data_IF_599048314552
#
_entry.id   IF_599048314552
#
_cell.length_a   1.000
_cell.length_b   1.000
_cell.length_c   1.000
_cell.angle_alpha   90.00
_cell.angle_beta   90.00
_cell.angle_gamma   90.00
#
_symmetry.space_group_name_H-M   'P 1'
#
loop_
_entity.id
_entity.type
_entity.pdbx_description
1 polymer ?
#
# COMPACT_ATOMS: atom_id res chain seq x y z
N UNK A 1 42.89 -16.90 -23.99
CA UNK A 1 43.99 -17.72 -22.66
C UNK A 1 43.60 -16.07 -22.20
N UNK A 2 42.75 -16.19 -20.70
CA UNK A 2 41.92 -16.81 -19.93
C UNK A 2 40.48 -16.67 -19.84
N UNK A 3 39.43 -17.46 -20.46
CA UNK A 3 38.22 -17.29 -19.61
C UNK A 3 38.37 -17.83 -18.26
N UNK A 4 38.65 -17.06 -16.91
CA UNK A 4 38.07 -17.01 -15.82
C UNK A 4 36.91 -18.06 -15.36
N UNK A 5 37.09 -19.39 -14.94
CA UNK A 5 36.23 -20.09 -14.81
C UNK A 5 35.40 -20.22 -13.64
N UNK A 6 35.30 -18.99 -12.88
CA UNK A 6 35.19 -18.65 -11.08
C UNK A 6 33.63 -18.14 -11.18
N UNK A 7 33.32 -17.27 -12.09
CA UNK A 7 31.86 -16.87 -12.43
C UNK A 7 30.42 -17.75 -12.71
N UNK A 8 30.78 -18.79 -13.52
CA UNK A 8 29.72 -19.83 -13.85
C UNK A 8 29.43 -20.55 -12.95
N UNK A 9 30.27 -21.19 -11.85
CA UNK A 9 30.17 -22.15 -11.34
C UNK A 9 29.24 -21.98 -10.24
N UNK A 10 28.42 -20.85 -9.53
CA UNK A 10 27.80 -20.18 -8.41
C UNK A 10 26.52 -19.98 -9.05
N UNK A 11 26.46 -19.73 -10.32
CA UNK A 11 24.70 -19.31 -11.07
C UNK A 11 24.73 -20.80 -11.46
N UNK A 12 25.08 -21.78 -12.31
CA UNK A 12 24.73 -23.20 -12.31
C UNK A 12 24.71 -23.93 -11.21
N UNK A 13 25.49 -23.52 -9.76
CA UNK A 13 25.03 -24.36 -8.48
C UNK A 13 23.89 -23.99 -7.68
N UNK A 14 23.05 -22.59 -7.96
CA UNK A 14 21.96 -22.17 -7.67
C UNK A 14 20.59 -22.57 -8.62
N UNK A 15 20.92 -22.83 -10.13
CA UNK A 15 20.08 -23.34 -10.74
C UNK A 15 19.96 -24.70 -10.49
N UNK A 16 21.28 -25.67 -10.43
CA UNK A 16 21.27 -26.87 -10.48
C UNK A 16 20.49 -27.22 -8.97
N UNK A 17 20.87 -26.73 -7.95
CA UNK A 17 19.89 -26.61 -6.34
C UNK A 17 18.37 -26.75 -6.65
N UNK A 18 18.21 -24.98 -7.53
CA UNK A 18 16.37 -24.88 -7.52
C UNK A 18 16.01 -26.02 -8.26
N UNK A 19 16.59 -26.57 -9.37
CA UNK A 19 15.72 -27.50 -10.02
C UNK A 19 15.95 -29.05 -9.21
N UNK A 20 17.05 -29.16 -8.55
CA UNK A 20 16.59 -30.71 -7.80
C UNK A 20 15.55 -30.33 -6.62
N UNK A 21 15.27 -29.23 -5.94
CA UNK A 21 14.55 -29.20 -5.10
C UNK A 21 13.19 -28.81 -5.49
N UNK A 22 13.21 -28.44 -6.29
CA UNK A 22 11.59 -28.30 -7.31
C UNK A 22 10.96 -29.70 -7.62
N UNK A 23 12.63 -30.23 -8.58
CA UNK A 23 11.66 -32.02 -8.60
C UNK A 23 11.82 -32.81 -7.90
N UNK A 24 12.14 -32.72 -6.89
CA UNK A 24 12.28 -33.75 -5.56
C UNK A 24 10.89 -33.47 -4.92
N UNK A 25 10.42 -32.03 -4.67
CA UNK A 25 9.25 -31.79 -4.27
C UNK A 25 8.03 -32.65 -4.19
N UNK A 26 7.82 -33.13 -5.67
CA UNK A 26 6.79 -33.74 -5.95
C UNK A 26 7.03 -35.44 -5.61
N UNK A 27 8.06 -35.94 -5.63
CA UNK A 27 8.78 -37.14 -5.18
C UNK A 27 8.51 -37.44 -3.83
N UNK A 28 9.25 -36.37 -2.84
CA UNK A 28 8.87 -36.50 -1.74
C UNK A 28 7.94 -35.44 -0.94
N UNK A 29 6.76 -35.24 -1.73
CA UNK A 29 5.44 -35.40 -1.41
C UNK A 29 4.71 -36.37 -1.12
N UNK A 30 5.05 -37.26 -2.42
CA UNK A 30 4.31 -38.61 -2.38
C UNK A 30 4.77 -39.73 -1.18
N UNK A 31 5.93 -39.78 -1.04
CA UNK A 31 6.62 -40.42 0.24
C UNK A 31 7.09 -40.00 1.47
N UNK A 32 6.98 -38.48 1.73
CA UNK A 32 6.60 -38.32 3.10
C UNK A 32 5.02 -38.31 3.70
N UNK A 33 4.08 -38.79 2.93
CA UNK A 33 2.34 -38.55 3.08
C UNK A 33 2.44 -40.02 3.86
N UNK A 34 3.31 -41.05 4.55
CA UNK A 34 3.38 -42.32 4.59
C UNK A 34 4.19 -42.18 5.99
N UNK A 35 5.46 -41.46 6.24
CA UNK A 35 5.90 -41.31 7.28
C UNK A 35 6.16 -40.18 7.82
N UNK A 36 5.46 -39.77 9.67
CA UNK A 36 5.57 -38.71 9.90
C UNK A 36 7.29 -38.52 10.21
N UNK A 37 8.40 -38.80 10.27
CA UNK A 37 9.95 -38.67 10.58
C UNK A 37 10.58 -38.09 9.26
N UNK A 38 9.99 -38.92 7.81
CA UNK A 38 9.84 -37.93 6.60
C UNK A 38 9.34 -36.54 6.60
N UNK A 39 8.67 -36.08 7.29
CA UNK A 39 8.03 -35.18 6.94
C UNK A 39 8.99 -33.78 7.82
N UNK A 40 9.22 -34.51 9.66
CA UNK A 40 10.23 -33.81 9.62
C UNK A 40 11.62 -33.44 9.18
N UNK A 41 12.36 -34.41 8.73
CA UNK A 41 13.30 -34.22 8.04
C UNK A 41 13.26 -33.79 7.16
N UNK A 42 12.48 -33.33 6.06
CA UNK A 42 12.25 -32.74 4.93
C UNK A 42 12.16 -31.07 5.34
N UNK A 43 11.21 -30.80 6.66
CA UNK A 43 11.39 -29.62 6.99
C UNK A 43 12.41 -28.93 7.89
N UNK A 44 13.49 -29.62 8.43
CA UNK A 44 14.67 -29.64 8.99
C UNK A 44 15.61 -29.18 7.43
N UNK A 45 15.21 -29.79 6.37
CA UNK A 45 16.61 -30.18 5.21
C UNK A 45 15.44 -28.78 4.45
N UNK A 46 14.80 -28.00 4.25
CA UNK A 46 14.61 -27.28 3.54
C UNK A 46 14.45 -25.42 4.54
N UNK A 47 14.27 -25.50 5.83
CA UNK A 47 14.62 -24.71 6.54
C UNK A 47 16.19 -24.68 6.49
N UNK A 48 16.76 -25.54 6.77
CA UNK A 48 18.37 -25.65 6.56
C UNK A 48 18.97 -24.31 5.42
N UNK A 49 18.21 -25.15 4.13
CA UNK A 49 18.70 -25.10 2.64
C UNK A 49 18.26 -23.87 2.46
N UNK A 50 16.95 -23.11 3.35
CA UNK A 50 16.64 -21.61 3.14
C UNK A 50 17.54 -20.60 3.90
N UNK A 51 17.91 -21.41 5.09
CA UNK A 51 18.97 -20.56 5.89
C UNK A 51 20.31 -20.42 5.42
N UNK A 52 20.63 -21.28 4.16
CA UNK A 52 22.37 -21.10 3.58
C UNK A 52 22.25 -20.34 2.70
N UNK A 53 20.95 -20.46 2.08
CA UNK A 53 20.70 -19.30 0.87
C UNK A 53 20.44 -18.08 1.52
N UNK A 54 20.23 -17.74 2.38
CA UNK A 54 20.08 -15.92 3.23
C UNK A 54 21.47 -15.60 3.50
N UNK A 55 22.36 -16.64 3.43
CA UNK A 55 23.92 -16.60 4.24
C UNK A 55 24.16 -16.29 2.50
N UNK A 56 23.56 -16.25 1.56
CA UNK A 56 24.88 -16.04 0.19
C UNK A 56 25.39 -14.94 0.03
N UNK A 57 24.03 -13.80 0.18
CA UNK A 57 24.59 -12.20 -0.08
C UNK A 57 25.70 -12.21 0.88
N UNK A 58 26.06 -12.42 2.11
CA UNK A 58 27.14 -12.29 3.14
C UNK A 58 28.36 -13.20 2.87
N UNK A 59 28.01 -14.14 1.92
CA UNK A 59 29.26 -14.89 1.83
C UNK A 59 29.92 -14.31 0.35
N UNK A 60 29.08 -14.08 -0.47
CA UNK A 60 29.36 -13.99 -2.09
C UNK A 60 28.83 -12.74 -2.35
N UNK A 61 29.49 -11.20 -1.58
CA UNK A 61 29.15 -9.82 -2.47
C UNK A 61 29.06 -9.49 -3.81
N UNK A 62 29.78 -10.59 -4.97
CA UNK A 62 29.15 -10.23 -6.25
C UNK A 62 28.20 -10.78 -6.81
N UNK A 63 27.43 -11.56 -5.94
CA UNK A 63 26.22 -12.02 -6.54
C UNK A 63 24.65 -11.44 -6.59
N UNK A 64 25.03 -10.31 -5.80
CA UNK A 64 23.57 -9.39 -6.35
C UNK A 64 24.39 -8.80 -7.97
N UNK A 65 23.03 -8.85 -8.92
CA UNK A 65 22.25 -7.97 -10.00
C UNK A 65 22.40 -6.47 -9.12
N UNK A 66 23.84 -6.14 -9.11
CA UNK A 66 23.33 -4.59 -8.83
C UNK A 66 22.57 -3.95 -9.57
N UNK A 67 21.67 -3.30 -9.21
CA UNK A 67 20.60 -1.98 -10.09
C UNK A 67 21.66 -1.11 -9.59
N UNK A 68 23.31 -0.78 -10.44
CA UNK A 68 24.27 0.42 -10.42
C UNK A 68 23.80 1.61 -11.25
N UNK A 69 23.52 2.94 -11.29
CA UNK A 69 24.26 3.77 -11.69
C UNK A 69 22.94 4.32 -12.77
N UNK A 70 22.14 5.09 -12.54
CA UNK A 70 21.83 6.56 -13.05
C UNK A 70 22.84 7.66 -11.75
N UNK A 71 24.03 7.98 -11.84
CA UNK A 71 24.75 9.12 -10.99
C UNK A 71 24.73 9.50 -12.44
N UNK A 72 23.32 10.76 -12.91
CA UNK A 72 24.17 11.94 -13.41
C UNK A 72 25.39 13.09 -12.51
N UNK A 73 26.07 13.17 -12.76
CA UNK A 73 27.05 14.13 -12.14
C UNK A 73 26.36 15.67 -12.78
N UNK A 74 25.87 16.46 -12.49
CA UNK A 74 25.81 17.89 -12.72
C UNK A 74 26.62 18.61 -12.06
N UNK A 75 27.29 18.69 -12.76
CA UNK A 75 28.82 19.78 -12.47
C UNK A 75 28.71 20.53 -13.94
N UNK A 76 27.78 21.77 -13.96
CA UNK A 76 28.47 22.36 -15.06
C UNK A 76 30.16 23.11 -15.42
N UNK A 77 30.56 22.52 -16.46
CA UNK A 77 31.87 23.34 -16.82
C UNK A 77 31.82 24.62 -16.37
N UNK A 78 33.02 25.11 -15.31
CA UNK A 78 32.71 26.94 -15.14
C UNK A 78 33.70 27.43 -16.75
N UNK A 79 33.35 28.83 -16.87
CA UNK A 79 33.84 28.95 -18.10
C UNK A 79 33.82 30.28 -16.98
N UNK A 80 35.49 30.70 -16.70
CA UNK A 80 35.76 32.27 -16.54
C UNK A 80 35.52 32.95 -16.74
N UNK A 81 35.24 34.69 -16.58
CA UNK A 81 35.58 35.71 -16.63
C UNK A 81 35.42 36.75 -15.90
N UNK A 82 35.93 36.92 -14.59
CA UNK A 82 36.50 38.64 -14.20
C UNK A 82 35.32 39.03 -13.66
N UNK A 83 35.67 39.09 -12.09
CA UNK A 83 35.38 40.30 -10.66
C UNK A 83 34.93 40.22 -9.83
N UNK A 84 35.89 40.19 -8.80
CA UNK A 84 35.49 40.42 -7.24
C UNK A 84 36.03 41.82 -6.87
N UNK A 85 35.66 42.23 -6.16
CA UNK A 85 36.16 41.80 -4.41
C UNK A 85 34.90 41.92 -3.16
N UNK A 86 34.80 41.66 -2.20
CA UNK A 86 34.19 42.15 -0.73
C UNK A 86 32.98 41.43 -0.68
N UNK A 87 32.49 40.38 0.21
CA UNK A 87 33.32 39.78 1.34
C UNK A 87 32.98 38.69 2.05
N UNK A 88 32.74 37.44 2.31
CA UNK A 88 32.24 36.85 3.49
C UNK A 88 30.66 36.66 4.10
N UNK A 89 30.37 35.05 4.10
CA UNK A 89 29.37 34.16 4.67
C UNK A 89 28.62 33.53 3.90
N UNK A 90 28.90 32.78 3.81
CA UNK A 90 28.19 31.59 3.01
C UNK A 90 26.56 31.75 3.24
N UNK A 91 25.35 31.60 2.61
CA UNK A 91 25.49 29.95 2.02
C UNK A 91 24.26 28.33 2.60
N UNK A 92 23.50 29.43 1.55
CA UNK A 92 21.69 28.32 2.08
C UNK A 92 20.86 28.63 1.29
N UNK A 93 21.06 27.73 0.30
CA UNK A 93 19.51 27.29 -0.18
C UNK A 93 18.96 26.39 0.58
N UNK A 94 18.06 26.90 1.68
CA UNK A 94 17.32 26.00 2.70
C UNK A 94 16.13 24.76 2.19
N UNK A 95 16.07 23.69 2.63
CA UNK A 95 15.46 22.45 2.59
C UNK A 95 14.18 22.78 2.80
N UNK A 96 13.28 22.59 2.06
CA UNK A 96 11.80 23.07 3.18
C UNK A 96 11.87 21.84 4.17
N UNK A 97 12.22 21.32 4.43
CA UNK A 97 12.53 20.37 5.75
C UNK A 97 13.20 21.43 6.92
N UNK A 98 14.11 21.97 6.76
CA UNK A 98 14.87 22.75 7.90
C UNK A 98 14.16 23.95 8.58
N UNK A 99 12.80 24.38 7.97
CA UNK A 99 12.14 25.29 8.22
C UNK A 99 11.88 24.96 9.88
N UNK A 100 11.76 26.09 10.65
CA UNK A 100 11.02 25.65 12.27
C UNK A 100 9.80 25.47 11.89
N UNK A 101 9.14 25.89 11.31
CA UNK A 101 7.95 25.50 10.86
C UNK A 101 7.57 24.11 10.54
N UNK A 102 8.26 23.46 9.54
CA UNK A 102 8.12 22.34 9.23
C UNK A 102 8.96 21.51 10.30
N UNK A 103 9.10 21.55 11.25
CA UNK A 103 9.74 21.13 12.38
C UNK A 103 8.39 20.87 13.07
N UNK A 104 8.46 21.66 13.89
CA UNK A 104 7.33 21.65 14.82
C UNK A 104 5.80 21.00 14.37
N UNK A 105 5.26 21.11 13.39
CA UNK A 105 4.51 20.68 12.59
C UNK A 105 4.41 18.87 12.35
N UNK A 106 5.80 18.76 12.07
CA UNK A 106 6.08 17.17 12.30
C UNK A 106 6.34 16.66 13.32
N UNK A 107 6.21 17.41 14.42
CA UNK A 107 6.35 17.10 15.50
C UNK A 107 4.77 16.79 16.33
N UNK A 108 3.89 17.50 16.16
CA UNK A 108 2.57 17.83 16.36
C UNK A 108 2.05 16.52 15.74
N UNK A 109 2.03 16.43 14.37
CA UNK A 109 1.58 15.30 13.72
C UNK A 109 1.56 13.95 14.77
N UNK A 110 3.26 13.64 15.15
CA UNK A 110 3.92 12.73 15.11
C UNK A 110 3.24 12.14 16.93
N UNK A 111 2.85 13.57 17.26
CA UNK A 111 2.60 13.64 18.86
C UNK A 111 1.10 13.15 18.95
N UNK A 112 0.31 13.48 17.83
CA UNK A 112 -1.13 13.08 17.46
C UNK A 112 -1.43 11.37 17.30
N UNK A 113 -0.36 11.26 16.50
CA UNK A 113 -0.27 10.12 15.88
C UNK A 113 -0.41 8.67 17.29
N UNK A 114 0.73 9.32 18.10
CA UNK A 114 1.50 8.35 19.31
C UNK A 114 0.22 8.26 20.36
N UNK A 115 -0.79 9.59 20.78
CA UNK A 115 -1.51 9.71 21.37
C UNK A 115 -2.66 9.04 21.30
N UNK A 116 -3.23 8.42 22.61
CA UNK A 116 -4.41 8.07 22.35
C UNK A 116 -5.76 8.42 22.28
N UNK A 117 -7.18 8.69 21.82
CA UNK A 117 -8.09 9.45 21.34
C UNK A 117 -8.70 9.77 22.96
N UNK A 118 -8.59 8.85 24.03
CA UNK A 118 -8.67 9.15 25.04
C UNK A 118 -8.15 9.88 26.51
N UNK A 119 -7.18 10.05 25.45
CA UNK A 119 -6.63 11.58 26.35
C UNK A 119 -7.11 13.04 25.79
N UNK A 120 -6.89 13.81 26.69
CA UNK A 120 -7.56 15.43 26.53
C UNK A 120 -6.81 15.50 25.85
N UNK A 121 -4.99 15.19 25.88
CA UNK A 121 -4.22 15.56 25.19
C UNK A 121 -4.25 15.49 23.53
N UNK A 122 -4.65 14.43 23.27
CA UNK A 122 -5.11 14.74 21.63
C UNK A 122 -5.90 15.46 21.28
N UNK A 123 -6.54 16.01 21.36
CA UNK A 123 -8.10 16.89 20.74
C UNK A 123 -6.66 18.50 21.25
N UNK A 124 -6.01 18.47 22.10
CA UNK A 124 -5.21 19.54 22.25
C UNK A 124 -4.31 19.62 21.55
N UNK A 125 -3.28 18.96 20.93
CA UNK A 125 -2.42 18.91 20.09
C UNK A 125 -3.10 18.50 18.45
N UNK A 126 -3.85 18.20 18.45
CA UNK A 126 -4.51 17.96 17.02
C UNK A 126 -4.99 19.36 16.82
N UNK A 127 -6.02 20.22 17.60
CA UNK A 127 -6.25 21.65 17.00
C UNK A 127 -4.99 22.19 17.31
N UNK A 128 -3.85 22.06 17.53
CA UNK A 128 -2.88 22.98 17.44
C UNK A 128 -2.19 22.59 16.26
N UNK A 129 -2.11 21.48 15.56
CA UNK A 129 -1.36 21.08 14.55
C UNK A 129 -2.64 21.54 13.10
N UNK A 130 -4.28 21.50 13.57
CA UNK A 130 -4.99 22.16 12.41
C UNK A 130 -4.76 23.68 12.23
N UNK A 131 -4.53 24.17 13.34
CA UNK A 131 -4.53 25.55 13.23
C UNK A 131 -3.37 26.15 12.78
N UNK A 132 -1.93 25.37 13.08
CA UNK A 132 -0.86 25.60 12.19
C UNK A 132 -1.09 25.33 10.37
N UNK A 133 -1.72 24.52 10.16
CA UNK A 133 -1.88 23.94 8.69
C UNK A 133 -2.59 24.88 8.47
N UNK A 134 -3.71 25.45 9.03
CA UNK A 134 -4.84 26.13 8.68
C UNK A 134 -4.33 27.64 8.23
N UNK A 135 -3.12 28.52 9.25
CA UNK A 135 -2.86 29.03 9.37
C UNK A 135 -1.77 29.60 8.08
N UNK A 136 -1.03 28.81 8.38
CA UNK A 136 -0.19 28.42 6.80
C UNK A 136 -0.60 28.64 5.65
N UNK A 137 -2.10 28.36 5.73
CA UNK A 137 -3.16 28.09 4.08
C UNK A 137 -3.46 29.49 4.29
N UNK A 138 -3.88 30.20 5.27
CA UNK A 138 -4.34 31.20 4.78
C UNK A 138 -3.41 32.78 4.36
N UNK A 139 -1.91 32.34 4.89
CA UNK A 139 -1.34 33.68 4.79
C UNK A 139 -1.10 33.29 3.04
N UNK A 140 -1.36 32.20 2.04
CA UNK A 140 -1.51 32.08 1.16
C UNK A 140 -0.07 31.88 0.31
N UNK A 141 1.08 31.53 1.16
CA UNK A 141 2.24 31.88 0.40
C UNK A 141 2.79 30.14 0.03
N UNK A 142 3.27 30.27 -1.08
CA UNK A 142 3.57 28.90 -2.03
C UNK A 142 4.75 28.05 -1.24
N UNK A 143 5.33 28.38 -0.26
CA UNK A 143 6.66 27.67 0.30
C UNK A 143 5.83 26.82 1.74
N UNK A 144 4.97 28.15 2.38
CA UNK A 144 4.15 27.47 3.19
C UNK A 144 3.27 25.90 3.08
N UNK A 145 2.49 26.37 2.07
CA UNK A 145 1.81 25.54 1.40
C UNK A 145 2.34 23.73 1.06
N UNK A 146 3.92 24.22 0.34
CA UNK A 146 4.73 23.07 -0.02
C UNK A 146 5.22 22.54 1.60
N UNK A 147 5.45 22.93 2.69
CA UNK A 147 5.84 22.86 3.79
C UNK A 147 4.90 21.84 4.42
N UNK A 148 3.50 22.15 4.28
CA UNK A 148 2.00 21.40 4.68
C UNK A 148 2.35 20.13 3.82
N UNK A 149 2.02 20.06 2.51
CA UNK A 149 2.47 19.45 1.68
C UNK A 149 3.11 18.52 1.78
N UNK A 150 4.52 18.26 2.47
CA UNK A 150 5.56 17.58 2.45
C UNK A 150 5.03 17.17 3.57
N UNK A 151 4.77 17.79 4.88
CA UNK A 151 4.94 17.46 6.13
C UNK A 151 4.05 15.93 6.57
N UNK A 152 2.54 16.74 6.18
CA UNK A 152 1.67 16.39 6.26
C UNK A 152 1.54 14.79 4.86
N UNK A 153 2.25 14.87 4.07
CA UNK A 153 2.13 13.88 3.23
C UNK A 153 3.05 12.33 3.97
N UNK A 154 4.27 13.04 4.71
CA UNK A 154 5.03 12.38 5.26
C UNK A 154 3.95 11.37 6.26
N UNK A 155 3.46 12.46 7.10
CA UNK A 155 2.75 11.70 8.66
C UNK A 155 1.60 10.73 7.72
N UNK A 156 1.32 10.97 6.96
CA UNK A 156 0.10 9.91 6.11
C UNK A 156 0.98 8.57 5.45
N UNK A 157 2.07 8.39 5.45
CA UNK A 157 2.86 7.44 5.16
C UNK A 157 2.78 7.13 6.37
N UNK A 158 3.51 7.62 7.14
CA UNK A 158 3.52 6.87 9.01
C UNK A 158 2.48 6.17 9.13
N UNK A 159 1.11 7.01 9.18
CA UNK A 159 -0.41 6.17 9.72
C UNK A 159 -0.93 5.02 8.91
N UNK A 160 -0.53 5.35 7.24
CA UNK A 160 -0.40 4.12 6.82
C UNK A 160 0.60 2.68 6.77
N UNK A 161 1.38 3.32 6.99
CA UNK A 161 2.34 1.93 7.57
C UNK A 161 1.75 1.61 8.89
N UNK A 162 1.79 1.84 9.66
CA UNK A 162 1.08 1.89 10.92
C UNK A 162 -0.42 0.94 11.01
N UNK A 163 -1.33 1.55 10.15
CA UNK A 163 -2.59 1.06 10.08
C UNK A 163 -2.29 -0.03 9.41
N UNK A 164 -1.43 -0.75 8.52
CA UNK A 164 -0.95 -1.81 8.02
C UNK A 164 -0.11 -3.00 8.93
N UNK A 165 0.24 -2.22 9.91
CA UNK A 165 1.00 -3.15 11.15
C UNK A 165 -0.20 -3.56 11.87
N UNK A 166 -1.21 -2.79 11.79
CA UNK A 166 -2.05 -2.79 12.96
C UNK A 166 -2.80 -4.01 12.94
N UNK A 167 -3.54 -3.75 11.63
CA UNK A 167 -4.24 -4.90 10.73
C UNK A 167 -3.77 -6.09 10.55
N UNK A 168 -2.46 -6.14 10.19
CA UNK A 168 -1.76 -7.57 9.98
C UNK A 168 -1.48 -8.27 11.42
N UNK A 169 -1.22 -7.43 12.85
CA UNK A 169 -1.64 -8.33 14.02
C UNK A 169 -2.93 -8.81 14.40
N UNK A 170 -3.57 -8.08 14.26
CA UNK A 170 -4.85 -8.84 14.53
C UNK A 170 -5.04 -10.09 13.94
N UNK A 171 -5.11 -9.53 12.86
CA UNK A 171 -5.22 -11.44 11.77
C UNK A 171 -4.31 -12.21 12.24
N UNK A 172 -3.40 -12.47 12.81
CA UNK A 172 -2.24 -13.58 13.75
C UNK A 172 -3.35 -13.82 14.79
N UNK A 173 -3.57 -13.09 15.96
CA UNK A 173 -4.67 -13.42 17.09
C UNK A 173 -5.33 -14.04 17.09
N UNK A 174 -6.26 -13.54 15.89
CA UNK A 174 -7.85 -14.52 15.63
C UNK A 174 -7.00 -15.89 14.66
N UNK A 175 -6.09 -16.48 14.25
CA UNK A 175 -5.03 -17.37 13.86
C UNK A 175 -4.41 -18.53 14.93
N UNK A 176 -4.66 -18.33 16.11
CA UNK A 176 -3.72 -19.05 17.14
C UNK A 176 -4.13 -19.46 18.15
N UNK A 177 -5.53 -19.83 17.73
CA UNK A 177 -6.39 -20.10 19.12
C UNK A 177 -7.55 -20.66 19.26
N UNK A 178 -7.48 -22.34 18.30
CA UNK A 178 -9.23 -22.92 18.33
C UNK A 178 -8.58 -23.98 17.41
N UNK A 179 -8.16 -25.61 17.78
CA UNK A 179 -8.50 -26.86 17.21
C UNK A 179 -10.21 -27.16 17.49
N UNK A 180 -11.06 -27.17 16.81
CA UNK A 180 -12.23 -27.94 16.61
C UNK A 180 -12.94 -27.93 15.18
N UNK A 181 -12.87 -29.08 14.47
CA UNK A 181 -13.34 -29.51 13.12
C UNK A 181 -14.64 -28.50 13.16
N UNK A 182 -14.99 -28.72 11.44
CA UNK A 182 -16.52 -28.03 11.02
C UNK A 182 -15.85 -27.71 9.69
N UNK A 183 -16.59 -28.75 8.98
CA UNK A 183 -16.60 -29.02 7.54
C UNK A 183 -16.55 -28.19 5.81
N UNK A 184 -16.30 -29.34 5.37
CA UNK A 184 -16.10 -29.03 3.78
C UNK A 184 -17.67 -28.53 3.52
N UNK A 185 -17.01 -27.39 2.53
CA UNK A 185 -17.93 -26.95 1.26
C UNK A 185 -17.01 -27.24 0.02
N UNK A 186 -17.26 -27.87 -0.40
CA UNK A 186 -16.39 -28.20 -2.13
C UNK A 186 -16.98 -26.72 -2.78
N UNK A 187 -15.70 -26.24 -3.97
CA UNK A 187 -16.35 -25.04 -4.75
C UNK A 187 -15.36 -24.50 -5.70
N UNK A 188 -14.74 -25.94 -6.52
CA UNK A 188 -13.41 -25.58 -7.16
C UNK A 188 -13.58 -24.49 -8.40
N UNK A 189 -13.21 -23.39 -8.30
CA UNK A 189 -12.24 -22.96 -9.76
C UNK A 189 -11.84 -21.60 -9.75
N UNK A 190 -10.38 -21.17 -9.68
CA UNK A 190 -9.30 -20.14 -9.75
C UNK A 190 -9.18 -19.73 -8.64
N UNK A 191 -8.59 -20.77 -8.06
CA UNK A 191 -7.13 -20.43 -6.48
C UNK A 191 -6.06 -20.34 -6.64
N UNK A 192 -5.40 -20.15 -7.99
CA UNK A 192 -4.10 -19.98 -8.17
C UNK A 192 -3.34 -18.93 -8.39
N UNK A 193 -4.58 -17.97 -8.97
CA UNK A 193 -4.06 -16.27 -8.89
C UNK A 193 -3.53 -15.13 -7.02
N UNK A 194 -5.24 -15.79 -6.11
CA UNK A 194 -5.16 -15.48 -4.95
C UNK A 194 -4.48 -16.28 -3.88
N UNK A 195 -4.03 -17.56 -4.23
CA UNK A 195 -3.48 -18.27 -3.41
C UNK A 195 -1.83 -17.65 -3.13
N UNK A 196 -1.39 -17.55 -4.32
CA UNK A 196 0.35 -17.27 -4.76
C UNK A 196 0.56 -15.68 -3.58
N UNK A 197 -0.30 -15.18 -3.79
CA UNK A 197 0.02 -13.92 -3.00
C UNK A 197 -0.03 -14.07 -1.17
N UNK A 198 -1.01 -15.19 -1.07
CA UNK A 198 -0.67 -15.38 0.75
C UNK A 198 0.28 -16.35 1.06
N UNK A 199 1.38 -16.88 0.57
CA UNK A 199 2.46 -17.85 0.42
C UNK A 199 3.54 -16.55 0.59
N UNK A 200 3.73 -15.40 -0.15
CA UNK A 200 4.44 -14.66 -0.53
C UNK A 200 4.70 -13.35 0.87
N UNK A 201 3.45 -13.33 1.22
CA UNK A 201 3.59 -12.51 2.59
C UNK A 201 3.77 -13.29 3.71
N UNK A 202 3.47 -14.94 3.88
CA UNK A 202 4.20 -15.37 4.80
C UNK A 202 5.67 -14.84 4.78
N UNK A 203 6.35 -15.42 3.81
CA UNK A 203 8.28 -14.96 3.67
C UNK A 203 8.56 -13.84 3.77
N UNK A 204 7.46 -12.92 3.33
CA UNK A 204 8.00 -11.07 3.48
C UNK A 204 8.09 -10.96 5.61
N UNK A 205 6.82 -11.58 5.79
CA UNK A 205 6.92 -11.06 7.29
C UNK A 205 7.94 -11.74 8.16
N UNK A 206 8.77 -12.63 7.72
CA UNK A 206 9.92 -13.09 9.11
C UNK A 206 11.02 -12.30 8.39
N UNK A 207 11.16 -11.13 7.73
CA UNK A 207 11.90 -10.61 7.44
C UNK A 207 12.05 -8.94 8.19
N UNK A 208 10.71 -8.79 8.57
CA UNK A 208 10.19 -7.51 9.46
C UNK A 208 10.37 -7.65 10.89
N UNK A 209 10.67 -8.95 11.19
CA UNK A 209 10.51 -9.32 12.92
C UNK A 209 11.86 -8.92 13.86
N UNK A 210 13.26 -8.38 13.19
CA UNK A 210 13.61 -8.17 13.83
C UNK A 210 14.07 -6.48 14.31
N UNK A 211 13.13 -5.49 13.57
CA UNK A 211 12.88 -3.91 13.61
C UNK A 211 11.54 -3.84 14.80
N UNK A 212 10.83 -4.86 14.76
CA UNK A 212 9.48 -4.42 15.17
C UNK A 212 9.74 -5.45 16.62
N UNK A 213 10.78 -6.14 17.07
CA UNK A 213 10.59 -6.59 18.30
C UNK A 213 11.83 -5.93 19.11
N UNK A 214 12.19 -4.31 18.65
CA UNK A 214 12.75 -3.54 19.22
C UNK A 214 12.06 -2.10 19.97
N UNK A 215 10.75 -1.78 19.03
CA UNK A 215 9.56 -1.09 19.32
C UNK A 215 8.56 -2.06 20.89
N UNK A 216 8.44 -3.28 20.90
CA UNK A 216 7.33 -3.96 21.90
C UNK A 216 8.00 -4.05 22.84
N UNK A 217 9.38 -3.87 23.34
CA UNK A 217 9.66 -4.23 24.48
C UNK A 217 9.60 -3.29 25.63
N UNK A 218 9.05 -2.09 25.31
CA UNK A 218 8.54 -0.78 26.28
C UNK A 218 7.13 -0.74 26.56
N UNK A 219 6.73 -1.32 26.28
CA UNK A 219 4.90 -1.10 26.59
C UNK A 219 4.04 -1.98 27.13
N UNK A 220 3.91 -2.32 28.48
CA UNK A 220 2.86 -2.86 28.82
C UNK A 220 1.93 -3.58 28.65
N UNK A 221 2.04 -5.04 29.37
CA UNK A 221 0.91 -6.23 29.35
C UNK A 221 -0.74 -5.67 29.17
N UNK A 222 -1.42 -4.34 28.98
CA UNK A 222 -2.68 -3.79 29.00
C UNK A 222 -3.37 -3.71 27.73
N UNK A 223 -2.38 -4.12 26.50
CA UNK A 223 -2.79 -3.81 25.04
C UNK A 223 -3.48 -4.76 24.04
N UNK A 224 -4.39 -5.78 24.94
CA UNK A 224 -5.05 -7.08 24.93
C UNK A 224 -6.88 -6.69 24.02
N UNK A 225 -6.93 -6.01 24.68
CA UNK A 225 -8.45 -5.12 24.18
C UNK A 225 -8.26 -3.34 23.47
N UNK A 226 -7.35 -2.81 23.69
CA UNK A 226 -6.71 -1.89 23.07
C UNK A 226 -6.61 -1.44 21.64
N UNK A 227 -6.00 -2.53 20.69
CA UNK A 227 -5.53 -2.66 19.45
C UNK A 227 -7.09 -2.19 18.66
N UNK A 228 -8.18 -2.55 18.23
CA UNK A 228 -8.79 -2.73 17.49
C UNK A 228 -9.27 -1.12 17.46
N UNK A 229 -9.24 -0.33 18.78
CA UNK A 229 -9.55 1.53 18.81
C UNK A 229 -8.40 1.88 18.31
N UNK A 230 -7.36 1.24 18.27
CA UNK A 230 -5.86 2.11 18.03
C UNK A 230 -5.79 1.61 15.98
N UNK A 231 -6.39 0.72 15.40
CA UNK A 231 -6.29 0.69 14.30
C UNK A 231 -7.63 2.01 13.72
N UNK A 232 -8.57 1.65 14.26
CA UNK A 232 -9.85 2.66 13.95
C UNK A 232 -9.31 3.95 14.07
N UNK A 233 -8.59 4.27 15.64
CA UNK A 233 -8.29 5.77 15.04
C UNK A 233 -7.21 6.48 14.03
N UNK A 234 -6.43 5.15 13.53
CA UNK A 234 -5.52 5.51 12.49
C UNK A 234 -6.29 5.39 11.67
N UNK A 235 -7.16 4.70 11.04
CA UNK A 235 -8.08 4.87 9.74
C UNK A 235 -8.82 6.35 9.51
N UNK A 236 -9.32 6.75 11.02
CA UNK A 236 -10.06 8.12 11.35
C UNK A 236 -8.97 8.89 10.97
N UNK A 237 -7.68 8.87 11.26
CA UNK A 237 -6.55 10.24 11.11
C UNK A 237 -6.09 10.08 9.70
N UNK A 238 -5.62 9.04 8.84
CA UNK A 238 -5.76 8.99 7.64
C UNK A 238 -7.00 9.99 6.84
N UNK A 239 -8.06 9.59 7.27
CA UNK A 239 -8.78 10.22 6.37
C UNK A 239 -9.15 11.66 6.75
N UNK A 240 -8.34 12.49 8.09
CA UNK A 240 -8.23 13.74 8.49
C UNK A 240 -7.44 14.14 7.38
N UNK A 241 -6.36 13.28 7.35
CA UNK A 241 -4.43 13.95 6.63
C UNK A 241 -5.03 14.07 5.12
N UNK A 242 -5.51 12.93 4.58
CA UNK A 242 -6.20 12.91 3.52
C UNK A 242 -7.30 14.19 2.99
N UNK A 243 -8.25 14.57 3.77
CA UNK A 243 -8.72 16.02 3.71
C UNK A 243 -7.62 17.19 3.72
N UNK A 244 -6.89 17.22 4.63
CA UNK A 244 -5.64 17.92 5.04
C UNK A 244 -4.47 18.21 3.56
N UNK A 245 -4.75 17.20 3.21
CA UNK A 245 -3.35 17.13 1.93
C UNK A 245 -4.43 17.77 0.67
N UNK A 246 -5.94 17.53 0.52
CA UNK A 246 -6.68 18.10 -0.65
C UNK A 246 -6.90 19.70 -0.03
N UNK A 247 -6.80 20.02 0.67
CA UNK A 247 -7.00 21.10 1.23
C UNK A 247 -6.08 22.69 0.77
N UNK A 248 -4.38 21.50 0.94
CA UNK A 248 -3.57 22.02 0.67
C UNK A 248 -2.90 21.66 -0.51
N UNK A 249 -3.68 21.59 -1.44
CA UNK A 249 -3.71 21.31 -3.20
C UNK A 249 -2.87 20.22 -3.61
N UNK A 250 -2.70 19.64 -2.53
CA UNK A 250 -1.56 18.24 -2.73
C UNK A 250 -2.37 16.40 -2.39
N UNK A 251 -3.60 16.49 -3.10
CA UNK A 251 -4.80 15.56 -2.54
C UNK A 251 -3.63 13.95 -3.45
N UNK A 252 -3.45 14.57 -4.82
CA UNK A 252 -2.49 13.31 -5.54
C UNK A 252 -1.72 12.45 -4.92
N UNK A 253 -1.24 13.30 -4.04
CA UNK A 253 -0.08 12.32 -3.13
C UNK A 253 -0.22 11.72 -1.87
N UNK A 254 -1.89 11.83 -2.13
CA UNK A 254 -2.78 10.94 -0.91
C UNK A 254 -3.04 9.41 -1.79
N UNK A 255 -3.74 10.26 -2.94
CA UNK A 255 -4.43 9.09 -3.43
C UNK A 255 -3.37 7.89 -4.24
N UNK A 256 -2.11 8.60 -4.41
CA UNK A 256 -0.75 7.94 -4.79
C UNK A 256 -0.77 6.81 -4.50
N UNK A 257 -0.69 7.15 -2.58
CA UNK A 257 -0.18 6.26 -1.70
C UNK A 257 -1.23 5.54 -1.53
N UNK A 258 -2.42 5.30 -1.17
CA UNK A 258 -3.37 5.11 -0.83
C UNK A 258 -3.81 3.70 -2.04
N UNK A 259 -3.83 4.21 -3.40
CA UNK A 259 -3.55 3.23 -4.53
C UNK A 259 -2.54 2.44 -4.30
N UNK A 260 -1.35 2.73 -4.01
CA UNK A 260 -0.23 1.93 -3.42
C UNK A 260 -0.16 0.94 -2.26
N UNK A 261 -1.10 0.64 -1.95
CA UNK A 261 -1.56 0.47 -0.37
C UNK A 261 -2.06 -1.28 -0.81
N UNK A 262 -1.84 -1.82 -1.63
CA UNK A 262 -2.54 -3.20 -2.25
C UNK A 262 -2.74 -4.00 -1.30
N UNK A 263 -1.45 -4.28 0.13
CA UNK A 263 -1.66 -5.40 1.02
C UNK A 263 -2.65 -4.94 2.03
N UNK A 264 -2.59 -3.45 2.48
CA UNK A 264 -3.48 -2.97 3.30
C UNK A 264 -5.20 -3.08 3.00
N UNK A 265 -5.36 -2.96 1.46
CA UNK A 265 -6.21 -3.04 0.44
C UNK A 265 -7.01 -4.58 0.51
N UNK A 266 -5.95 -5.46 0.74
CA UNK A 266 -6.59 -7.12 0.77
C UNK A 266 -6.56 -7.09 2.06
N UNK A 267 -6.44 -7.29 3.01
CA UNK A 267 -6.42 -7.19 4.84
C UNK A 267 -7.75 -6.65 4.91
N UNK A 268 -8.02 -5.56 4.62
CA UNK A 268 -9.34 -4.95 5.03
C UNK A 268 -10.74 -5.34 4.72
N UNK A 269 -10.55 -6.64 3.57
CA UNK A 269 -11.59 -7.65 3.29
C UNK A 269 -11.61 -8.52 4.73
N UNK A 270 -10.96 -8.63 5.33
CA UNK A 270 -11.20 -9.38 6.52
C UNK A 270 -11.16 -8.76 7.83
N UNK A 271 -11.11 -7.61 7.96
CA UNK A 271 -10.64 -6.61 9.13
C UNK A 271 -12.30 -6.85 9.75
N UNK A 272 -12.30 -6.40 10.87
CA UNK A 272 -13.88 -6.19 11.85
C UNK A 272 -14.72 -4.54 11.04
N UNK A 273 -15.90 -5.35 11.23
CA UNK A 273 -16.99 -4.41 10.06
C UNK A 273 -17.01 -3.04 10.51
N UNK A 274 -16.37 -2.40 11.97
CA UNK A 274 -16.36 -0.79 12.29
C UNK A 274 -14.97 -0.46 11.65
N UNK A 275 -13.68 -1.11 11.40
CA UNK A 275 -12.39 -0.44 10.55
C UNK A 275 -12.89 -0.74 9.24
N UNK A 276 -13.32 -1.62 8.89
CA UNK A 276 -13.75 -1.40 7.25
C UNK A 276 -14.41 -0.06 6.66
N UNK A 277 -15.52 -0.24 7.70
CA UNK A 277 -16.21 1.02 7.73
C UNK A 277 -15.49 2.66 7.42
N UNK A 278 -14.79 2.66 8.36
CA UNK A 278 -13.65 3.73 8.58
C UNK A 278 -12.87 3.41 6.91
N UNK A 279 -12.08 2.63 6.85
CA UNK A 279 -11.33 2.25 5.23
C UNK A 279 -11.94 2.59 3.94
N UNK A 280 -13.69 1.80 4.02
CA UNK A 280 -14.60 2.72 3.42
C UNK A 280 -14.60 4.04 2.76
N UNK A 281 -14.79 4.76 4.23
CA UNK A 281 -14.54 6.63 4.18
C UNK A 281 -13.51 6.93 3.35
N UNK A 282 -12.06 6.57 3.97
CA UNK A 282 -10.83 6.83 3.34
C UNK A 282 -10.81 6.68 1.76
N UNK A 283 -11.63 5.32 1.46
CA UNK A 283 -11.40 4.94 -0.34
C UNK A 283 -12.44 6.00 -1.15
N UNK A 284 -13.95 6.37 -0.18
CA UNK A 284 -14.55 7.12 -0.69
C UNK A 284 -14.23 8.65 -1.39
N UNK A 285 -13.04 9.11 -0.33
CA UNK A 285 -13.03 10.79 0.05
C UNK A 285 -11.64 10.81 -1.47
N UNK A 286 -10.57 9.54 -1.52
CA UNK A 286 -9.60 9.84 -2.32
C UNK A 286 -9.48 9.16 -3.20
N UNK A 287 -10.88 8.33 -4.04
CA UNK A 287 -11.09 7.94 -5.38
C UNK A 287 -12.13 9.44 -6.00
N UNK A 288 -12.44 10.02 -4.75
CA UNK A 288 -13.28 11.46 -5.76
C UNK A 288 -11.91 12.41 -5.62
N UNK A 289 -10.98 12.35 -5.17
CA UNK A 289 -9.97 13.27 -5.36
C UNK A 289 -9.62 12.85 -6.43
N UNK A 290 -9.70 11.46 -6.81
CA UNK A 290 -8.77 10.54 -8.06
C UNK A 290 -9.29 11.06 -9.49
N UNK A 291 -10.99 11.45 -9.29
CA UNK A 291 -11.11 12.21 -10.60
C UNK A 291 -11.16 13.29 -11.04
N UNK A 292 -10.59 14.34 -10.19
CA UNK A 292 -9.96 15.68 -10.43
C UNK A 292 -8.27 16.19 -10.67
N UNK A 293 -7.67 14.47 -10.03
CA UNK A 293 -6.38 14.40 -10.31
C UNK A 293 -5.62 14.49 -11.98
N UNK A 294 -4.79 15.29 -12.05
CA UNK A 294 -4.04 15.80 -13.18
C UNK A 294 -4.68 16.41 -14.14
N UNK A 295 -5.79 17.09 -13.70
CA UNK A 295 -6.44 18.00 -14.86
C UNK A 295 -5.55 19.01 -15.86
N UNK A 296 -4.79 19.18 -15.10
CA UNK A 296 -3.24 20.29 -15.42
C UNK A 296 -2.42 19.76 -16.49
N UNK A 297 -2.58 18.32 -16.53
CA UNK A 297 -1.06 17.42 -17.05
C UNK A 297 -0.73 17.86 -18.92
N UNK A 298 0.16 18.60 -19.25
CA UNK A 298 0.68 18.53 -20.16
C UNK A 298 1.44 17.70 -20.77
N UNK A 299 2.11 17.26 -19.82
CA UNK A 299 3.16 16.01 -20.42
C UNK A 299 2.37 14.63 -20.20
N UNK A 300 2.50 13.90 -21.52
CA UNK A 300 2.25 12.42 -21.92
C UNK A 300 2.68 11.36 -20.99
N UNK A 301 3.86 11.33 -20.14
CA UNK A 301 4.46 10.95 -18.76
C UNK A 301 3.50 11.17 -17.52
N UNK A 302 3.04 12.24 -18.20
CA UNK A 302 2.67 12.52 -16.34
C UNK A 302 0.80 11.97 -16.59
N UNK A 303 0.27 11.88 -17.97
CA UNK A 303 -0.93 11.64 -17.64
C UNK A 303 -0.85 10.33 -17.44
N UNK A 304 0.11 9.47 -18.29
CA UNK A 304 0.25 7.66 -18.16
C UNK A 304 0.67 7.67 -16.48
N UNK A 305 1.06 7.89 -15.92
CA UNK A 305 1.74 7.91 -14.08
C UNK A 305 0.32 8.58 -14.20
N UNK A 306 -0.33 9.08 -13.85
CA UNK A 306 -1.99 8.92 -13.24
C UNK A 306 -2.71 8.61 -13.93
N UNK A 307 -2.61 7.29 -15.06
CA UNK A 307 -4.10 6.58 -15.69
C UNK A 307 -3.43 5.14 -14.91
N UNK A 308 -1.97 4.61 -14.65
CA UNK A 308 -1.66 4.07 -14.04
C UNK A 308 -2.36 3.90 -12.13
N UNK A 309 -1.97 4.96 -11.76
CA UNK A 309 -2.73 5.91 -10.42
C UNK A 309 -3.45 5.40 -9.83
N UNK A 310 -4.49 5.91 -11.12
CA UNK A 310 -6.19 5.39 -11.34
C UNK A 310 -6.71 3.80 -11.38
N UNK A 311 -6.20 3.35 -12.41
CA UNK A 311 -5.68 1.30 -12.46
C UNK A 311 -5.44 1.04 -10.87
N UNK A 312 -4.02 1.31 -10.71
CA UNK A 312 -3.83 0.60 -8.80
C UNK A 312 -5.17 1.13 -8.19
N UNK A 313 -5.70 2.27 -7.69
CA UNK A 313 -6.74 2.66 -7.20
C UNK A 313 -7.86 1.64 -7.28
N UNK A 314 -8.23 1.65 -8.36
CA UNK A 314 -9.29 0.81 -8.69
C UNK A 314 -9.53 -0.63 -8.18
N UNK A 315 -8.37 -1.75 -8.68
CA UNK A 315 -7.73 -2.56 -8.70
C UNK A 315 -7.47 -3.41 -7.04
N UNK A 316 -6.91 -1.86 -6.40
CA UNK A 316 -7.07 -2.15 -4.52
C UNK A 316 -7.96 -2.82 -4.29
N UNK A 317 -9.02 -1.72 -4.28
CA UNK A 317 -9.81 -0.85 -3.36
C UNK A 317 -11.53 -1.05 -3.60
N UNK A 318 -11.27 -1.74 -4.97
CA UNK A 318 -12.58 -1.91 -5.66
C UNK A 318 -13.81 -3.16 -4.77
N UNK A 319 -12.80 -3.96 -4.57
CA UNK A 319 -13.27 -5.10 -4.09
C UNK A 319 -13.53 -4.82 -2.11
N UNK A 320 -13.09 -3.83 -1.55
CA UNK A 320 -13.41 -3.58 -0.51
C UNK A 320 -14.75 -2.62 -0.14
N UNK A 321 -15.13 -2.11 -1.03
CA UNK A 321 -16.43 -1.18 -1.41
C UNK A 321 -16.93 -2.54 -1.74
N UNK A 322 -17.07 -3.21 -2.80
CA UNK A 322 -17.84 -4.87 -3.21
C UNK A 322 -18.52 -5.36 -1.87
N UNK A 323 -17.76 -5.42 -0.73
CA UNK A 323 -17.51 -6.70 0.50
C UNK A 323 -17.94 -5.73 1.46
N UNK A 324 -17.54 -4.34 1.64
CA UNK A 324 -17.92 -4.22 3.31
C UNK A 324 -19.44 -4.05 3.00
N UNK A 325 -19.66 -4.96 4.03
CA UNK A 325 -21.47 -4.57 4.25
C UNK A 325 -21.83 -3.40 5.39
N UNK A 326 -23.36 -3.06 4.88
CA UNK A 326 -23.84 -2.39 5.52
C UNK A 326 -23.88 -2.66 6.99
N UNK A 327 -23.39 -3.38 7.98
CA UNK A 327 -23.01 -3.95 8.93
C UNK A 327 -23.11 -3.59 10.01
N UNK A 328 -22.89 -1.98 9.94
CA UNK A 328 -23.53 -1.51 11.37
C UNK A 328 -24.51 -0.37 11.42
N UNK A 329 -24.73 -0.24 12.43
CA UNK A 329 -26.06 0.10 12.91
C UNK A 329 -26.62 1.17 11.98
N UNK A 330 -25.39 2.14 11.65
CA UNK A 330 -25.86 3.14 10.73
C UNK A 330 -24.90 2.62 9.11
N UNK A 331 -25.25 3.61 8.80
CA UNK A 331 -25.06 3.39 7.11
C UNK A 331 -23.22 4.09 7.15
N UNK A 332 -22.61 3.09 6.54
CA UNK A 332 -21.29 3.84 6.31
C UNK A 332 -20.91 5.12 5.43
N UNK A 333 -21.92 5.38 4.61
CA UNK A 333 -22.18 5.93 3.58
C UNK A 333 -23.31 6.17 3.17
N UNK A 334 -24.12 7.25 3.21
CA UNK A 334 -25.83 7.43 2.70
C UNK A 334 -25.83 7.35 1.45
N UNK A 335 -26.88 6.88 0.61
CA UNK A 335 -27.47 6.73 -0.17
C UNK A 335 -26.97 7.62 -1.28
N UNK A 336 -27.08 8.99 -1.16
CA UNK A 336 -26.59 9.92 -1.99
C UNK A 336 -24.98 9.71 -2.11
N UNK A 337 -24.61 9.72 -1.43
CA UNK A 337 -22.43 9.61 -0.96
C UNK A 337 -22.34 7.98 -1.93
N UNK A 338 -23.24 7.15 -1.83
CA UNK A 338 -23.12 6.07 -2.51
C UNK A 338 -23.48 6.30 -3.86
N UNK A 339 -24.49 6.87 -4.43
CA UNK A 339 -24.51 7.21 -5.99
C UNK A 339 -23.49 7.94 -6.71
N UNK A 340 -22.88 8.97 -5.59
CA UNK A 340 -22.74 10.03 -6.26
C UNK A 340 -20.66 8.76 -6.57
N UNK A 341 -20.39 8.68 -5.43
CA UNK A 341 -19.53 7.79 -5.72
C UNK A 341 -19.13 6.74 -6.82
N UNK A 342 -20.01 5.92 -7.06
CA UNK A 342 -20.79 5.11 -8.33
C UNK A 342 -20.20 6.31 -9.53
N UNK A 343 -20.98 7.43 -9.81
CA UNK A 343 -21.35 8.22 -11.13
C UNK A 343 -19.00 8.63 -11.29
N UNK A 344 -18.56 8.74 -9.78
CA UNK A 344 -17.49 8.94 -9.86
C UNK A 344 -16.65 7.57 -10.45
N UNK A 345 -16.48 6.52 -9.88
CA UNK A 345 -15.74 5.60 -10.45
C UNK A 345 -16.26 5.24 -12.02
N UNK A 346 -17.23 5.65 -12.20
CA UNK A 346 -17.45 4.92 -13.80
C UNK A 346 -17.00 6.33 -15.23
N UNK A 347 -17.06 7.46 -14.07
CA UNK A 347 -16.19 8.42 -14.79
C UNK A 347 -14.55 7.78 -14.66
N UNK A 348 -13.93 8.03 -13.70
CA UNK A 348 -12.65 7.02 -13.86
C UNK A 348 -12.39 5.90 -14.51
N UNK A 349 -13.32 4.47 -14.87
CA UNK A 349 -13.01 4.10 -15.39
C UNK A 349 -13.45 4.25 -16.87
N UNK A 350 -14.06 5.04 -16.99
CA UNK A 350 -14.14 5.53 -18.74
C UNK A 350 -13.25 6.60 -19.30
N UNK A 351 -12.01 6.44 -18.53
CA UNK A 351 -10.89 7.01 -18.77
C UNK A 351 -9.69 6.25 -19.22
N UNK A 352 -9.85 4.81 -18.67
CA UNK A 352 -8.87 3.48 -19.01
C UNK A 352 -8.83 3.44 -19.74
N UNK A 353 -9.14 3.71 -21.44
CA UNK A 353 -9.49 3.63 -22.37
C UNK A 353 -8.48 2.29 -23.21
N UNK A 354 -6.96 2.68 -22.58
CA UNK A 354 -6.07 1.96 -23.17
C UNK A 354 -6.21 0.35 -23.01
N UNK A 355 -6.12 -0.70 -24.03
CA UNK A 355 -5.55 -1.84 -23.83
C UNK A 355 -6.83 -2.24 -23.19
N UNK A 356 -6.83 -3.55 -22.14
CA UNK A 356 -7.71 -4.03 -21.45
C UNK A 356 -8.14 -3.81 -19.56
N UNK A 357 -7.67 -2.56 -19.35
CA UNK A 357 -7.88 -1.90 -18.33
C UNK A 357 -9.01 -2.07 -18.19
N UNK A 358 -10.17 -1.73 -18.76
CA UNK A 358 -11.70 -1.11 -18.05
C UNK A 358 -11.87 -2.92 -18.13
N UNK A 359 -11.60 -3.47 -18.85
CA UNK A 359 -12.47 -5.35 -18.66
C UNK A 359 -11.66 -5.51 -17.25
N UNK A 360 -10.21 -5.31 -16.54
CA UNK A 360 -9.44 -5.81 -15.93
C UNK A 360 -10.56 -5.39 -14.62
N UNK A 361 -10.92 -3.90 -14.59
CA UNK A 361 -11.24 -3.25 -13.00
C UNK A 361 -12.86 -4.10 -13.44
N UNK A 362 -13.68 -3.76 -14.32
CA UNK A 362 -14.70 -4.62 -14.85
C UNK A 362 -15.11 -5.76 -13.94
N UNK A 363 -14.29 -6.80 -14.90
CA UNK A 363 -14.12 -7.96 -14.21
C UNK A 363 -13.84 -8.38 -12.65
N UNK A 364 -13.29 -7.26 -12.52
CA UNK A 364 -12.49 -7.60 -11.06
C UNK A 364 -14.21 -7.53 -9.79
N UNK A 365 -14.61 -5.91 -10.42
CA UNK A 365 -15.99 -5.78 -10.02
C UNK A 365 -16.85 -6.56 -10.00
N UNK A 366 -17.54 -7.39 -10.83
CA UNK A 366 -18.42 -8.11 -10.99
C UNK A 366 -17.71 -9.56 -10.42
N UNK A 367 -16.74 -10.09 -10.36
CA UNK A 367 -15.87 -11.45 -9.30
C UNK A 367 -16.48 -11.05 -8.02
N UNK A 368 -16.23 -9.45 -7.21
CA UNK A 368 -16.13 -9.17 -5.97
C UNK A 368 -17.92 -8.87 -5.59
N UNK A 369 -18.74 -8.42 -6.60
CA UNK A 369 -19.84 -7.55 -6.39
C UNK A 369 -20.81 -9.28 -6.43
N UNK A 370 -20.47 -10.39 -7.37
CA UNK A 370 -21.51 -11.74 -7.06
C UNK A 370 -21.03 -12.45 -6.23
N UNK A 371 -19.72 -12.16 -5.35
CA UNK A 371 -19.25 -13.04 -4.24
C UNK A 371 -19.78 -12.37 -2.98
N UNK A 372 -20.66 -11.30 -3.00
CA UNK A 372 -21.16 -10.61 -1.30
C UNK A 372 -22.91 -10.41 -1.48
N UNK A 373 -23.24 -11.43 -1.50
CA UNK A 373 -24.57 -11.81 -1.36
C UNK A 373 -25.89 -10.63 -0.55
N UNK A 374 -25.14 -9.99 0.57
CA UNK A 374 -25.47 -8.98 1.25
C UNK A 374 -25.27 -7.11 0.64
N UNK A 375 -24.47 -7.43 -0.55
CA UNK A 375 -24.16 -5.61 -0.81
C UNK A 375 -24.33 -5.66 -2.07
N UNK A 376 -25.28 -4.67 -2.53
CA UNK A 376 -25.61 -4.74 -4.15
C UNK A 376 -24.88 -3.79 -4.32
N UNK A 377 -23.83 -2.69 -4.16
CA UNK A 377 -22.72 -2.10 -4.42
C UNK A 377 -21.19 -1.92 -4.17
N UNK A 378 -20.70 -1.11 -5.13
CA UNK A 378 -21.12 -0.37 -6.08
C UNK A 378 -21.92 -0.72 -6.96
N UNK A 379 -22.74 -0.34 -7.56
CA UNK A 379 -23.81 -0.69 -8.96
C UNK A 379 -22.80 0.07 -10.14
N UNK A 380 -22.13 -0.83 -10.94
CA UNK A 380 -21.30 -0.41 -12.09
C UNK A 380 -21.99 -1.51 -13.51
N UNK A 381 -23.25 -1.46 -13.24
CA UNK A 381 -23.91 -2.59 -14.67
C UNK A 381 -24.03 -1.65 -15.18
N UNK A 382 -24.22 -0.19 -15.49
CA UNK A 382 -24.13 0.72 -16.77
C UNK A 382 -23.04 0.43 -17.38
N UNK A 383 -22.06 1.02 -16.60
CA UNK A 383 -20.35 0.88 -17.29
C UNK A 383 -20.04 -0.24 -17.94
N UNK A 384 -20.79 -1.35 -17.28
CA UNK A 384 -19.73 -2.96 -17.92
C UNK A 384 -20.74 -2.97 -19.25
N UNK A 385 -22.38 -2.73 -19.14
CA UNK A 385 -22.99 -2.87 -20.22
C UNK A 385 -22.09 -2.06 -21.48
N UNK A 386 -21.75 -0.28 -20.78
CA UNK A 386 -21.80 -0.06 -21.90
C UNK A 386 -19.97 -0.35 -22.77
N UNK A 387 -19.24 -0.90 -21.92
CA UNK A 387 -17.50 -1.85 -22.29
C UNK A 387 -17.94 -2.60 -23.14
N UNK A 388 -19.52 -3.81 -22.72
CA UNK A 388 -19.44 -4.79 -23.69
C UNK A 388 -20.19 -4.17 -25.11
N UNK A 389 -20.66 -3.09 -25.02
CA UNK A 389 -21.04 -2.79 -26.52
C UNK A 389 -19.93 -2.48 -27.35
N UNK A 390 -19.09 -1.37 -26.30
CA UNK A 390 -18.10 -0.56 -26.71
C UNK A 390 -17.06 -1.85 -27.65
N UNK A 391 -16.78 -2.75 -26.62
CA UNK A 391 -15.98 -3.94 -27.59
C UNK A 391 -16.57 -4.77 -28.94
N UNK A 392 -18.08 -5.24 -28.38
CA UNK A 392 -18.26 -5.65 -29.75
C UNK A 392 -18.37 -5.14 -30.80
N UNK A 393 -18.42 -3.32 -30.72
CA UNK A 393 -18.74 -2.77 -32.00
C UNK A 393 -16.88 -2.95 -32.70
N UNK A 394 -15.91 -3.08 -31.64
CA UNK A 394 -14.36 -3.13 -32.11
C UNK A 394 -14.28 -4.30 -32.86
N UNK A 395 -14.54 -5.32 -32.21
CA UNK A 395 -14.75 -6.86 -32.77
C UNK A 395 -15.68 -6.66 -34.10
N UNK A 396 -16.40 -6.19 -34.46
CA UNK A 396 -17.43 -6.35 -36.14
C UNK A 396 -16.67 -5.70 -36.64
N UNK A 397 -15.54 -4.44 -36.46
CA UNK A 397 -14.75 -3.62 -37.20
C UNK A 397 -13.80 -4.18 -38.03
N UNK A 398 -13.10 -5.45 -36.96
CA UNK A 398 -11.95 -5.82 -37.50
C UNK A 398 -12.27 -6.88 -38.54
#
# INVERSE_FOLDING_TARGET
MESSPTTMAPLLLRKLLTTIFFYADKSLLTLAEKHKLLQLIRYIVVSAFLFFLGLLPSLFPGLNPSVDNYNYPLKPPRTESYNQPNGGGGGGGGGVGESGIARALSQLLSIVNDLPVSSRKYEVVRSLAERLIDENLLEGNETLREVNCTVISAAFSRTLSQLEAAVLSQGQRSGGGGGVNGDVIDGAHSEDSYRYRYRLNRVLGAVRHYGDVMWRLGKSREELSRSGSSAEKLAAELLWLSQKLAACGCGDEAVTRWASASNLAWLALSTELRLQGFMVKVSAFLIKQAKDMGSEADEESKKEQQRQTKMRLLMSWIPLLCRASSGTEAPVLSFNEKAELESVLEAIIGVLEQGDEQEKVLSLWLHHFTYCPSSDWPDLHSCYTRWCTASRRLLIAQ
#
